data_IF_387354679041
#
_entry.id   IF_387354679041
#
_cell.length_a   1.000
_cell.length_b   1.000
_cell.length_c   1.000
_cell.angle_alpha   90.00
_cell.angle_beta   90.00
_cell.angle_gamma   90.00
#
_symmetry.space_group_name_H-M   'P 1'
#
loop_
_entity.id
_entity.type
_entity.pdbx_description
1 polymer ?
#
# COMPACT_ATOMS: atom_id res chain seq x y z
N UNK A 1 19.16 -0.37 -17.81
CA UNK A 1 18.13 -2.01 -17.07
C UNK A 1 16.87 -1.39 -17.89
N UNK A 2 15.84 -2.94 -18.68
CA UNK A 2 15.22 -2.46 -18.71
C UNK A 2 14.05 -3.48 -18.01
N UNK A 3 13.19 -2.94 -17.06
CA UNK A 3 12.32 -3.26 -16.19
C UNK A 3 10.85 -3.39 -16.70
N UNK A 4 9.86 -4.57 -16.43
CA UNK A 4 8.68 -4.83 -16.52
C UNK A 4 8.09 -4.79 -15.14
N UNK A 5 7.14 -3.65 -15.13
CA UNK A 5 6.31 -3.58 -13.69
C UNK A 5 5.32 -4.51 -14.01
N UNK A 6 4.68 -5.36 -13.44
CA UNK A 6 3.44 -6.08 -14.00
C UNK A 6 2.22 -6.58 -12.65
N UNK A 7 1.30 -5.73 -12.89
CA UNK A 7 -0.15 -5.98 -11.78
C UNK A 7 -1.31 -5.58 -12.93
N UNK A 8 -1.24 -7.54 -13.16
CA UNK A 8 -2.33 -7.83 -14.00
C UNK A 8 -3.86 -7.15 -13.76
N UNK A 9 -4.21 -7.08 -12.34
CA UNK A 9 -5.41 -6.71 -12.12
C UNK A 9 -5.53 -5.19 -11.69
N UNK A 10 -4.85 -4.64 -11.87
CA UNK A 10 -4.70 -3.01 -11.88
C UNK A 10 -5.71 -2.77 -10.63
N UNK A 11 -4.73 -3.30 -9.48
CA UNK A 11 -5.57 -2.96 -7.76
C UNK A 11 -4.58 -1.96 -7.10
N UNK A 12 -3.63 -1.81 -7.74
CA UNK A 12 -2.69 -0.34 -7.17
C UNK A 12 -2.19 0.65 -8.41
N UNK A 13 -2.84 1.42 -9.27
CA UNK A 13 -2.55 2.02 -10.16
C UNK A 13 -1.72 3.54 -9.92
N UNK A 14 -2.27 4.00 -8.60
CA UNK A 14 -1.54 4.97 -8.02
C UNK A 14 0.10 4.59 -7.70
N UNK A 15 0.17 3.59 -7.00
CA UNK A 15 1.60 2.91 -6.66
C UNK A 15 1.85 2.60 -7.64
N UNK A 16 1.60 1.66 -8.62
CA UNK A 16 2.51 1.25 -9.74
C UNK A 16 2.79 2.29 -10.63
N UNK A 17 2.11 3.75 -10.76
CA UNK A 17 2.48 4.98 -11.74
C UNK A 17 4.10 5.55 -11.28
N UNK A 18 3.24 5.89 -9.63
CA UNK A 18 4.43 6.20 -8.87
C UNK A 18 6.08 5.54 -8.90
N UNK A 19 6.04 4.49 -8.83
CA UNK A 19 7.42 3.73 -8.60
C UNK A 19 7.68 3.18 -10.36
N UNK A 20 6.75 3.55 -11.00
CA UNK A 20 7.52 3.33 -12.40
C UNK A 20 7.77 4.60 -12.91
N UNK A 21 7.29 5.84 -12.48
CA UNK A 21 8.05 7.25 -12.38
C UNK A 21 9.09 7.22 -12.16
N UNK A 22 9.24 6.74 -10.69
CA UNK A 22 10.80 7.09 -9.88
C UNK A 22 11.83 6.32 -10.30
N UNK A 23 11.69 4.60 -11.00
CA UNK A 23 12.06 3.86 -11.55
C UNK A 23 12.84 4.47 -12.91
N UNK A 24 11.81 5.01 -13.40
CA UNK A 24 12.62 5.61 -14.67
C UNK A 24 13.03 6.97 -15.19
N UNK A 25 12.90 7.74 -13.84
CA UNK A 25 13.67 9.02 -13.16
C UNK A 25 15.20 8.46 -13.10
N UNK A 26 15.12 6.85 -12.53
CA UNK A 26 16.41 6.65 -11.76
C UNK A 26 17.19 6.27 -13.08
N UNK A 27 16.56 6.01 -14.36
CA UNK A 27 17.41 5.96 -15.70
C UNK A 27 17.12 4.44 -16.39
N UNK A 28 16.08 3.73 -15.60
CA UNK A 28 15.64 2.30 -16.09
C UNK A 28 14.74 2.41 -17.31
N UNK A 29 14.27 1.61 -18.18
CA UNK A 29 14.16 1.58 -18.95
C UNK A 29 12.50 0.85 -18.70
N UNK A 30 11.55 1.66 -18.26
CA UNK A 30 10.20 1.08 -17.55
C UNK A 30 9.15 0.76 -18.40
N UNK A 31 8.49 -0.29 -18.36
CA UNK A 31 7.31 -0.84 -18.89
C UNK A 31 5.85 -1.33 -17.94
N UNK A 32 5.17 -0.02 -17.59
CA UNK A 32 4.01 -1.27 -16.73
C UNK A 32 2.92 -1.89 -17.41
N UNK A 33 3.16 -2.97 -17.28
CA UNK A 33 2.17 -4.16 -18.02
C UNK A 33 1.17 -4.48 -16.93
N UNK A 34 -0.36 -3.74 -16.98
CA UNK A 34 -1.66 -3.90 -16.69
C UNK A 34 -2.86 -4.29 -17.20
N UNK A 35 -4.22 -4.14 -16.93
CA UNK A 35 -5.43 -3.96 -17.04
C UNK A 35 -5.88 -2.83 -17.23
N UNK A 36 -6.88 -2.17 -17.80
CA UNK A 36 -8.01 -1.00 -18.10
C UNK A 36 -8.73 -1.12 -16.33
N UNK A 37 -8.02 -0.29 -16.10
CA UNK A 37 -8.66 0.53 -14.57
C UNK A 37 -9.91 1.19 -14.74
N UNK A 38 -11.08 0.91 -13.63
CA UNK A 38 -12.01 1.13 -14.42
C UNK A 38 -12.86 2.12 -13.16
N UNK A 39 -11.92 2.52 -12.10
CA UNK A 39 -12.72 3.13 -10.72
C UNK A 39 -12.44 4.13 -10.17
N UNK A 40 -11.63 4.76 -11.85
CA UNK A 40 -11.22 6.44 -11.58
C UNK A 40 -10.32 6.52 -13.17
N UNK A 41 -9.98 8.12 -12.74
CA UNK A 41 -8.73 8.19 -14.03
C UNK A 41 -7.62 7.33 -13.12
N UNK A 42 -6.52 7.15 -14.35
CA UNK A 42 -5.26 6.88 -13.97
C UNK A 42 -4.33 7.75 -14.66
N UNK A 43 -3.60 8.19 -13.76
CA UNK A 43 -2.41 9.21 -14.25
C UNK A 43 -1.94 8.56 -15.58
N UNK A 44 -1.52 10.08 -16.61
CA UNK A 44 -0.83 9.91 -17.66
C UNK A 44 0.67 9.28 -17.21
N UNK A 45 1.36 8.20 -18.34
CA UNK A 45 2.65 7.47 -18.14
C UNK A 45 3.60 8.65 -18.00
N UNK A 46 4.88 9.01 -17.12
CA UNK A 46 5.59 9.57 -17.29
C UNK A 46 6.92 9.16 -16.54
N UNK A 47 8.02 9.41 -17.92
CA UNK A 47 9.24 8.69 -18.13
C UNK A 47 9.09 7.00 -18.65
N UNK A 48 7.91 6.54 -18.51
CA UNK A 48 7.63 4.89 -18.47
C UNK A 48 6.46 5.16 -19.68
N UNK A 49 6.38 3.74 -20.02
CA UNK A 49 5.65 2.90 -20.95
C UNK A 49 4.28 2.16 -20.29
N UNK A 50 3.12 2.15 -20.48
CA UNK A 50 1.78 1.79 -19.97
C UNK A 50 1.59 0.97 -21.14
N UNK A 51 1.19 -0.19 -21.04
CA UNK A 51 0.04 -1.61 -22.01
C UNK A 51 -0.33 -2.07 -21.27
N UNK A 52 -1.36 -2.11 -21.66
CA UNK A 52 -2.77 -2.87 -21.01
C UNK A 52 -2.55 -4.27 -21.94
N UNK A 53 -1.91 -5.21 -20.82
CA UNK A 53 -1.82 -6.78 -21.52
C UNK A 53 -2.77 -7.82 -21.26
N UNK A 54 -3.31 -7.65 -19.96
CA UNK A 54 -4.83 -8.33 -19.36
C UNK A 54 -5.91 -7.82 -19.59
N UNK A 55 -6.68 -9.19 -20.17
CA UNK A 55 -8.09 -8.96 -19.65
C UNK A 55 -9.19 -7.94 -20.74
N UNK A 56 -8.02 -8.09 -22.01
CA UNK A 56 -8.69 -6.98 -23.22
C UNK A 56 -10.48 -7.16 -23.19
N UNK A 57 -11.03 -8.63 -22.91
CA UNK A 57 -12.19 -8.50 -23.13
C UNK A 57 -13.63 -8.60 -21.82
N UNK A 58 -12.71 -9.35 -21.03
CA UNK A 58 -13.26 -8.81 -19.31
C UNK A 58 -13.47 -7.74 -19.02
N UNK A 59 -12.57 -7.23 -19.20
CA UNK A 59 -12.58 -5.50 -18.76
C UNK A 59 -14.00 -4.66 -19.21
N UNK A 60 -14.47 -5.32 -20.37
CA UNK A 60 -15.23 -4.24 -20.99
C UNK A 60 -16.59 -4.67 -20.67
N UNK A 61 -16.81 -5.99 -19.55
CA UNK A 61 -18.25 -6.19 -19.09
C UNK A 61 -17.80 -6.11 -17.66
N UNK A 62 -17.22 -5.07 -17.09
CA UNK A 62 -17.38 -4.49 -15.71
C UNK A 62 -18.38 -4.27 -15.32
N UNK A 63 -18.71 -4.54 -13.88
CA UNK A 63 -19.94 -4.31 -13.08
C UNK A 63 -21.64 -4.91 -13.32
N UNK A 64 -21.31 -5.41 -14.52
CA UNK A 64 -22.74 -5.63 -15.73
C UNK A 64 -22.81 -7.11 -16.05
N UNK A 65 -22.20 -8.44 -15.60
CA UNK A 65 -22.39 -9.18 -15.95
C UNK A 65 -21.51 -10.44 -14.88
N UNK A 66 -22.15 -11.52 -14.60
CA UNK A 66 -21.60 -12.82 -14.00
C UNK A 66 -20.48 -13.10 -14.42
N UNK A 67 -20.58 -13.26 -15.93
CA UNK A 67 -19.60 -14.00 -16.85
C UNK A 67 -18.31 -13.14 -16.93
N UNK A 68 -18.05 -11.91 -16.21
CA UNK A 68 -16.82 -11.20 -16.14
C UNK A 68 -15.65 -12.39 -15.29
N UNK A 69 -15.89 -12.64 -14.49
CA UNK A 69 -14.95 -13.67 -13.61
C UNK A 69 -14.87 -15.01 -14.25
N UNK A 70 -15.08 -15.53 -15.03
CA UNK A 70 -15.00 -16.85 -15.74
C UNK A 70 -14.12 -16.30 -16.78
N UNK A 71 -14.66 -15.79 -17.53
CA UNK A 71 -14.00 -14.75 -18.48
C UNK A 71 -12.58 -14.09 -18.37
N UNK A 72 -12.38 -13.38 -17.07
CA UNK A 72 -10.94 -13.07 -16.66
C UNK A 72 -10.14 -14.00 -16.09
N UNK A 73 -10.71 -15.54 -16.22
CA UNK A 73 -9.61 -16.60 -15.68
C UNK A 73 -9.39 -17.19 -16.80
N UNK A 74 -9.95 -17.04 -17.93
CA UNK A 74 -10.09 -17.94 -19.16
C UNK A 74 -8.95 -17.08 -20.08
N UNK A 75 -8.90 -15.39 -19.98
CA UNK A 75 -8.48 -14.51 -20.53
C UNK A 75 -6.47 -14.51 -19.61
N UNK A 76 -6.41 -14.74 -18.81
CA UNK A 76 -5.52 -14.86 -18.02
C UNK A 76 -4.52 -15.50 -18.28
N UNK A 77 -4.08 -16.71 -18.87
CA UNK A 77 -3.15 -17.62 -19.24
C UNK A 77 -2.55 -16.86 -20.43
N UNK A 78 -3.53 -15.63 -21.26
CA UNK A 78 -3.33 -15.16 -22.35
C UNK A 78 -2.54 -14.23 -21.86
N UNK A 79 -2.41 -13.49 -20.86
CA UNK A 79 -2.54 -12.22 -20.43
C UNK A 79 -0.66 -12.84 -20.04
N UNK A 80 -0.52 -13.67 -19.43
CA UNK A 80 1.07 -14.41 -18.88
C UNK A 80 1.72 -14.72 -19.68
N UNK A 81 1.26 -15.06 -21.24
CA UNK A 81 2.03 -15.42 -22.14
C UNK A 81 2.91 -14.26 -22.73
N UNK A 82 1.76 -13.45 -23.19
CA UNK A 82 2.12 -11.99 -23.46
C UNK A 82 3.68 -11.49 -22.60
N UNK A 83 2.78 -11.51 -21.42
CA UNK A 83 4.00 -10.69 -20.67
C UNK A 83 5.16 -11.97 -20.85
N UNK A 84 5.20 -13.01 -20.97
CA UNK A 84 6.35 -13.70 -20.29
C UNK A 84 7.22 -14.02 -22.38
N UNK A 85 6.31 -13.36 -23.02
CA UNK A 85 6.99 -12.96 -24.29
C UNK A 85 7.39 -11.26 -24.43
N UNK A 86 7.37 -10.54 -23.11
CA UNK A 86 7.78 -9.10 -23.18
C UNK A 86 9.47 -8.85 -22.78
N UNK A 87 10.34 -7.95 -23.29
CA UNK A 87 11.62 -8.13 -23.11
C UNK A 87 12.25 -7.51 -21.93
N UNK A 88 12.49 -8.01 -20.66
CA UNK A 88 12.89 -7.66 -19.71
C UNK A 88 14.20 -8.00 -19.69
N UNK A 89 14.77 -7.49 -18.43
CA UNK A 89 16.00 -7.62 -17.29
C UNK A 89 15.47 -8.07 -16.55
N UNK A 90 14.04 -7.35 -15.88
CA UNK A 90 14.03 -7.98 -14.64
C UNK A 90 12.39 -7.76 -14.92
N UNK A 91 11.28 -8.71 -14.32
CA UNK A 91 9.97 -8.83 -14.04
C UNK A 91 9.25 -8.54 -12.58
N UNK A 92 8.91 -7.30 -12.21
CA UNK A 92 8.89 -7.12 -11.25
C UNK A 92 7.17 -6.88 -10.82
N UNK A 93 6.81 -8.44 -10.35
CA UNK A 93 4.74 -8.15 -10.45
C UNK A 93 4.84 -7.95 -8.99
N UNK A 94 3.68 -6.60 -8.85
CA UNK A 94 2.76 -6.19 -7.98
C UNK A 94 2.03 -7.22 -7.36
N UNK A 95 0.70 -7.80 -8.11
CA UNK A 95 0.41 -8.50 -7.51
C UNK A 95 -0.59 -9.83 -8.58
N UNK A 96 -0.51 -11.04 -8.01
CA UNK A 96 -0.91 -11.89 -8.58
C UNK A 96 -2.98 -12.00 -8.31
N UNK A 97 -3.12 -12.05 -9.68
CA UNK A 97 -4.42 -11.64 -9.82
C UNK A 97 -5.35 -13.27 -9.72
N UNK A 98 -4.74 -14.15 -10.06
CA UNK A 98 -5.32 -15.94 -10.19
C UNK A 98 -4.33 -16.59 -9.62
N UNK A 99 -3.68 -16.54 -8.10
CA UNK A 99 -2.78 -16.74 -7.45
C UNK A 99 -2.84 -18.76 -7.97
N UNK A 100 -3.82 -19.30 -8.11
CA UNK A 100 -3.96 -20.78 -8.56
C UNK A 100 -3.18 -21.11 -9.80
N UNK A 101 -4.09 -20.18 -10.32
CA UNK A 101 -3.01 -20.78 -12.12
C UNK A 101 -1.63 -19.67 -12.34
N UNK A 102 -1.37 -18.81 -11.39
CA UNK A 102 -0.44 -17.38 -11.22
C UNK A 102 1.17 -18.79 -10.72
N UNK A 103 0.63 -19.60 -9.88
CA UNK A 103 1.59 -20.21 -8.92
C UNK A 103 2.17 -21.47 -10.35
N UNK A 104 1.52 -21.53 -11.37
CA UNK A 104 1.96 -22.52 -12.20
C UNK A 104 2.18 -21.80 -13.50
N UNK A 105 1.80 -21.14 -13.88
CA UNK A 105 1.52 -20.79 -15.30
C UNK A 105 2.69 -19.15 -15.50
N UNK A 106 2.74 -18.74 -14.62
CA UNK A 106 3.85 -17.16 -14.03
C UNK A 106 5.23 -17.30 -14.38
N UNK A 107 5.95 -17.27 -15.44
CA UNK A 107 7.26 -17.69 -15.59
C UNK A 107 7.59 -16.10 -16.58
N UNK A 108 9.07 -16.42 -16.93
CA UNK A 108 9.76 -15.24 -17.44
C UNK A 108 11.20 -15.89 -17.97
N UNK A 109 11.52 -15.48 -18.50
CA UNK A 109 13.88 -15.78 -18.53
C UNK A 109 13.98 -14.65 -17.61
N UNK A 110 13.85 -13.41 -17.71
CA UNK A 110 14.29 -12.22 -16.71
C UNK A 110 13.87 -12.95 -15.40
N UNK A 111 14.93 -12.49 -14.43
CA UNK A 111 14.29 -12.73 -13.17
C UNK A 111 12.57 -12.32 -12.48
N UNK A 112 12.09 -12.83 -11.88
CA UNK A 112 10.92 -12.33 -11.29
C UNK A 112 11.06 -12.08 -9.85
N UNK A 113 10.72 -10.35 -9.55
CA UNK A 113 10.55 -10.29 -8.39
C UNK A 113 8.80 -10.03 -7.97
N UNK A 114 8.44 -10.31 -6.68
CA UNK A 114 7.15 -9.71 -6.30
C UNK A 114 7.16 -8.51 -4.78
N UNK A 115 6.68 -7.95 -5.34
CA UNK A 115 6.11 -6.77 -3.81
C UNK A 115 4.52 -7.73 -3.70
N UNK A 116 4.90 -8.03 -2.28
CA UNK A 116 3.90 -8.58 -1.13
C UNK A 116 3.00 -7.43 -0.81
N UNK A 117 2.61 -6.69 -1.71
CA UNK A 117 1.40 -5.85 -0.74
C UNK A 117 -0.07 -6.82 0.24
N UNK A 118 -0.47 -7.35 0.02
CA UNK A 118 -0.96 -8.51 0.84
C UNK A 118 0.26 -10.03 1.43
N UNK A 119 0.37 -9.64 2.41
CA UNK A 119 1.54 -11.32 2.39
C UNK A 119 0.71 -12.29 2.58
N UNK A 120 -0.31 -12.13 3.27
CA UNK A 120 -1.31 -14.01 2.64
C UNK A 120 -2.53 -13.43 2.63
N UNK A 121 -3.15 -13.16 1.29
CA UNK A 121 -4.59 -12.73 1.18
C UNK A 121 -5.28 -13.57 1.70
N UNK A 122 -6.39 -13.17 2.35
CA UNK A 122 -7.27 -14.02 3.83
C UNK A 122 -8.15 -15.04 2.63
N UNK A 123 -8.41 -14.74 1.83
CA UNK A 123 -9.51 -15.30 1.10
C UNK A 123 -8.44 -16.94 0.37
N UNK A 124 -7.14 -17.01 0.53
CA UNK A 124 -6.47 -17.81 0.14
C UNK A 124 -5.47 -18.48 1.40
N UNK A 125 -5.16 -17.12 2.32
CA UNK A 125 -3.90 -17.76 3.45
C UNK A 125 -3.99 -19.10 3.98
N UNK A 126 -5.47 -19.77 3.84
CA UNK A 126 -4.89 -20.98 4.58
C UNK A 126 -4.81 -21.85 3.48
N UNK A 127 -4.75 -21.88 1.91
CA UNK A 127 -4.14 -22.90 0.77
C UNK A 127 -2.78 -22.60 1.35
N UNK A 128 -2.04 -22.76 1.85
CA UNK A 128 -0.57 -23.02 2.59
C UNK A 128 0.22 -23.26 1.41
N UNK A 129 0.40 -24.53 0.55
CA UNK A 129 0.85 -25.59 -0.59
C UNK A 129 0.61 -24.50 -1.65
N UNK A 130 -0.30 -23.49 -1.85
CA UNK A 130 -0.17 -22.54 -3.12
C UNK A 130 0.51 -21.73 -2.86
N UNK A 131 0.80 -20.56 -1.38
CA UNK A 131 1.45 -19.78 -1.25
C UNK A 131 3.09 -20.47 -1.06
N UNK A 132 3.22 -21.48 -1.19
CA UNK A 132 4.67 -21.85 -0.99
C UNK A 132 5.04 -22.10 -2.70
N UNK A 133 4.48 -22.38 -3.32
CA UNK A 133 4.50 -22.83 -4.51
C UNK A 133 4.84 -21.49 -5.33
N UNK A 134 3.88 -20.71 -5.02
CA UNK A 134 3.65 -18.87 -5.56
C UNK A 134 4.94 -18.80 -5.14
N UNK A 135 5.54 -18.33 -4.20
CA UNK A 135 6.47 -17.84 -3.22
C UNK A 135 7.65 -18.48 -3.76
N UNK A 136 7.79 -20.00 -4.60
CA UNK A 136 9.22 -20.65 -4.97
C UNK A 136 9.63 -19.86 -6.59
N UNK A 137 8.09 -19.16 -7.02
CA UNK A 137 8.65 -18.82 -8.45
C UNK A 137 9.40 -17.63 -8.79
N UNK A 138 9.83 -16.73 -7.80
CA UNK A 138 10.11 -15.12 -7.51
C UNK A 138 11.48 -15.32 -6.72
N UNK A 139 12.63 -14.77 -7.51
CA UNK A 139 13.91 -14.70 -6.98
C UNK A 139 14.11 -13.61 -6.00
N UNK A 140 13.07 -12.95 -5.44
CA UNK A 140 13.22 -11.82 -4.48
C UNK A 140 11.50 -11.44 -4.35
N UNK A 141 11.46 -11.45 -2.61
CA UNK A 141 10.24 -10.86 -2.34
C UNK A 141 9.94 -9.67 -1.74
N UNK A 142 9.64 -8.61 -2.75
CA UNK A 142 9.60 -7.27 -1.41
C UNK A 142 8.47 -7.24 -0.56
N UNK A 143 9.31 -7.14 0.76
CA UNK A 143 7.94 -6.22 1.80
C UNK A 143 8.14 -5.23 2.20
N UNK A 144 7.17 -4.03 3.00
CA UNK A 144 7.28 -2.88 3.22
C UNK A 144 7.63 -2.78 4.51
N UNK A 145 7.76 -3.68 5.29
CA UNK A 145 8.36 -3.56 7.02
C UNK A 145 8.80 -5.09 7.21
N UNK A 146 9.52 -4.93 8.42
CA UNK A 146 10.23 -5.83 9.05
C UNK A 146 9.32 -7.20 9.52
N UNK A 147 7.97 -6.64 9.89
CA UNK A 147 6.36 -7.42 10.34
C UNK A 147 6.11 -8.03 9.25
N UNK A 148 6.31 -7.79 8.33
CA UNK A 148 6.32 -8.27 7.06
C UNK A 148 6.93 -9.30 6.59
N UNK A 149 8.60 -9.15 6.60
CA UNK A 149 9.10 -10.06 6.48
C UNK A 149 9.46 -11.43 7.74
N UNK A 150 9.25 -11.27 8.99
CA UNK A 150 9.19 -11.74 9.85
C UNK A 150 7.96 -13.02 9.12
N UNK A 151 6.99 -12.12 9.23
CA UNK A 151 5.43 -13.23 8.64
C UNK A 151 5.56 -14.04 7.05
N UNK A 152 6.35 -13.77 6.48
CA UNK A 152 6.37 -14.46 5.59
C UNK A 152 7.87 -16.04 5.83
N UNK A 153 8.87 -14.86 6.06
CA UNK A 153 9.94 -15.80 7.15
C UNK A 153 9.21 -17.16 7.91
N UNK A 154 8.33 -16.90 9.04
CA UNK A 154 7.71 -17.89 9.06
C UNK A 154 6.79 -18.72 8.91
N UNK A 155 5.98 -17.75 7.67
CA UNK A 155 5.41 -18.72 6.59
C UNK A 155 6.17 -20.39 6.24
N UNK A 156 7.36 -19.52 6.14
CA UNK A 156 8.31 -21.06 5.57
C UNK A 156 8.81 -20.01 3.83
N UNK A 157 8.86 -18.82 3.71
CA UNK A 157 9.86 -18.11 2.56
C UNK A 157 11.34 -18.13 3.53
N UNK A 158 12.13 -18.67 2.50
CA UNK A 158 13.45 -18.17 2.52
C UNK A 158 13.93 -17.21 2.88
N UNK A 159 14.85 -16.77 4.03
CA UNK A 159 14.98 -15.27 4.29
C UNK A 159 16.02 -14.78 3.38
N UNK A 160 16.71 -15.20 2.95
CA UNK A 160 17.47 -14.33 1.43
C UNK A 160 16.73 -14.31 0.47
N UNK A 161 15.59 -14.37 0.07
CA UNK A 161 14.80 -14.27 -1.00
C UNK A 161 13.89 -12.54 -0.50
N UNK A 162 13.85 -12.74 1.23
CA UNK A 162 13.39 -11.57 1.54
C UNK A 162 13.93 -10.09 1.31
N UNK A 163 13.73 -8.94 0.89
CA UNK A 163 13.96 -7.62 1.10
C UNK A 163 12.60 -7.07 1.61
N UNK A 164 13.07 -5.70 2.36
CA UNK A 164 12.48 -4.65 3.23
C UNK A 164 12.33 -3.41 2.33
N UNK A 165 11.70 -3.03 1.30
CA UNK A 165 11.95 -2.00 0.64
C UNK A 165 10.54 -1.18 1.75
N UNK A 166 10.39 -0.02 2.44
CA UNK A 166 9.56 0.90 2.89
C UNK A 166 8.88 1.55 1.70
N UNK A 167 7.46 1.25 2.35
CA UNK A 167 6.18 1.83 1.46
C UNK A 167 6.78 3.59 1.54
N UNK A 168 6.71 4.01 0.05
CA UNK A 168 7.05 5.61 0.07
C UNK A 168 5.38 6.21 1.36
N UNK A 169 5.49 7.46 1.19
CA UNK A 169 4.80 8.08 1.90
C UNK A 169 4.41 8.79 0.54
N UNK A 170 2.75 9.48 0.52
CA UNK A 170 2.36 10.06 -0.40
C UNK A 170 1.88 11.93 -0.27
N UNK A 171 3.17 12.52 -0.58
CA UNK A 171 3.68 14.00 -0.31
C UNK A 171 2.03 14.99 -0.59
N UNK A 172 1.56 15.58 0.10
CA UNK A 172 0.56 16.32 -0.13
C UNK A 172 1.19 17.47 0.72
N UNK A 173 0.55 19.06 0.52
CA UNK A 173 0.77 20.24 1.02
C UNK A 173 -0.64 20.85 1.28
N UNK A 174 -1.71 20.24 1.88
CA UNK A 174 -2.86 20.87 2.05
C UNK A 174 -2.88 21.96 2.94
N UNK A 175 -3.90 22.72 2.29
CA UNK A 175 -3.62 24.26 3.30
C UNK A 175 -4.47 24.02 4.71
N UNK A 176 -3.91 24.33 5.86
CA UNK A 176 -3.49 23.91 7.37
C UNK A 176 -4.98 24.60 7.46
N UNK A 177 -5.76 24.11 8.05
CA UNK A 177 -6.99 24.72 8.75
C UNK A 177 -7.46 23.91 10.16
N UNK A 178 -6.73 23.16 10.66
CA UNK A 178 -7.19 22.77 11.59
C UNK A 178 -7.41 23.06 13.29
N UNK A 179 -8.25 23.09 13.63
CA UNK A 179 -8.60 23.54 14.82
C UNK A 179 -8.17 22.90 16.19
N UNK A 180 -7.26 21.94 16.34
CA UNK A 180 -6.45 21.83 17.71
C UNK A 180 -7.65 20.27 17.88
N UNK A 181 -8.61 19.69 17.26
CA UNK A 181 -9.38 18.82 17.86
C UNK A 181 -10.01 17.95 17.31
N UNK A 182 -9.79 18.02 15.65
CA UNK A 182 -9.93 16.92 14.67
C UNK A 182 -9.73 15.90 14.91
N UNK A 183 -9.70 14.92 14.87
CA UNK A 183 -9.18 13.66 14.29
C UNK A 183 -9.90 12.73 13.49
N UNK A 184 -9.05 12.55 12.80
CA UNK A 184 -9.36 11.90 11.22
C UNK A 184 -8.97 10.23 10.90
N UNK A 185 -10.15 9.93 10.71
CA UNK A 185 -10.18 8.85 10.63
C UNK A 185 -10.53 8.43 8.44
N UNK A 186 -9.39 7.94 7.69
CA UNK A 186 -9.58 8.39 6.62
C UNK A 186 -9.22 6.96 5.66
N UNK A 187 -9.94 7.36 4.77
CA UNK A 187 -9.87 5.94 3.82
C UNK A 187 -11.51 5.10 3.68
N UNK A 188 -11.37 4.16 2.83
CA UNK A 188 -12.89 3.56 2.27
C UNK A 188 -12.87 2.91 4.00
N UNK A 189 -14.57 3.01 4.19
CA UNK A 189 -14.74 2.26 5.19
C UNK A 189 -14.95 0.86 5.18
N UNK A 190 -14.35 0.15 6.24
CA UNK A 190 -13.94 -1.55 6.29
C UNK A 190 -14.35 -1.87 7.75
N UNK A 191 -14.56 -3.08 7.61
CA UNK A 191 -14.54 -3.71 9.38
C UNK A 191 -13.49 -3.68 10.45
N UNK A 192 -12.20 -3.99 9.26
CA UNK A 192 -11.06 -3.97 9.94
C UNK A 192 -9.97 -2.53 10.32
N UNK A 193 -11.05 -1.37 10.36
CA UNK A 193 -10.41 -0.08 10.66
C UNK A 193 -11.05 0.08 11.90
N UNK A 194 -12.12 -0.72 12.50
CA UNK A 194 -12.35 -0.43 14.04
C UNK A 194 -12.78 0.70 13.94
N UNK A 195 -13.57 1.57 13.34
CA UNK A 195 -13.76 2.90 13.53
C UNK A 195 -14.83 2.96 14.70
N UNK A 196 -15.79 1.91 15.34
CA UNK A 196 -16.17 2.07 16.88
C UNK A 196 -14.60 2.34 17.89
N UNK A 197 -14.06 1.81 17.86
CA UNK A 197 -13.02 1.92 18.48
C UNK A 197 -12.52 3.51 18.25
N UNK A 198 -12.36 4.17 16.98
CA UNK A 198 -12.19 5.58 17.18
C UNK A 198 -13.04 6.38 17.36
N UNK A 199 -14.28 6.23 17.15
CA UNK A 199 -15.46 6.19 18.05
C UNK A 199 -15.58 6.86 19.64
N UNK A 200 -15.50 5.29 19.76
CA UNK A 200 -15.72 5.48 21.80
C UNK A 200 -14.69 6.14 22.34
N UNK A 201 -13.33 5.87 21.52
CA UNK A 201 -12.22 6.68 22.44
C UNK A 201 -12.11 8.91 21.98
N UNK A 202 -12.96 8.97 21.23
CA UNK A 202 -12.87 10.47 20.65
C UNK A 202 -14.42 10.63 21.02
N UNK A 203 -15.23 10.00 21.67
CA UNK A 203 -16.61 10.93 22.36
C UNK A 203 -16.02 10.78 23.52
N UNK A 204 -14.95 10.30 24.60
CA UNK A 204 -14.45 10.28 25.81
C UNK A 204 -13.79 12.07 26.07
N UNK A 205 -13.42 12.54 24.83
CA UNK A 205 -12.06 13.59 25.01
C UNK A 205 -13.21 14.39 24.80
N UNK A 206 -12.98 15.64 25.72
CA UNK A 206 -14.15 16.88 25.59
C UNK A 206 -13.48 17.71 24.54
N UNK A 207 -14.71 18.37 23.46
CA UNK A 207 -14.62 19.10 22.18
C UNK A 207 -14.29 18.61 20.94
N UNK A 208 -13.07 17.38 21.03
CA UNK A 208 -12.79 16.78 20.10
C UNK A 208 -13.99 16.06 19.11
N UNK A 209 -13.58 16.03 17.87
CA UNK A 209 -14.93 15.89 17.08
C UNK A 209 -14.01 14.78 16.15
N UNK A 210 -14.35 13.64 15.87
CA UNK A 210 -14.50 12.62 14.92
C UNK A 210 -14.58 12.65 13.54
N UNK A 211 -13.64 13.03 12.96
CA UNK A 211 -13.83 12.91 11.09
C UNK A 211 -14.10 11.73 10.25
N UNK A 212 -14.82 10.77 9.95
CA UNK A 212 -14.80 10.31 8.91
C UNK A 212 -14.47 10.08 7.70
N UNK A 213 -13.62 10.30 7.20
CA UNK A 213 -13.37 10.58 5.31
C UNK A 213 -13.14 9.66 4.58
N UNK A 214 -13.94 9.12 4.17
CA UNK A 214 -14.39 7.87 3.44
C UNK A 214 -15.92 7.32 3.30
N UNK A 215 -15.74 6.88 2.20
CA UNK A 215 -17.34 6.06 2.37
C UNK A 215 -17.04 4.60 2.02
N UNK A 216 -18.25 3.66 2.25
CA UNK A 216 -18.01 1.87 2.02
C UNK A 216 -17.55 1.34 0.51
N UNK A 217 -18.10 2.24 -0.27
CA UNK A 217 -17.93 2.13 -1.68
C UNK A 217 -17.59 3.03 -2.68
N UNK A 218 -17.40 4.73 -2.27
CA UNK A 218 -16.37 5.48 -2.84
C UNK A 218 -15.38 5.98 -2.84
N UNK A 219 -14.25 6.48 -3.58
CA UNK A 219 -13.15 6.86 -3.25
C UNK A 219 -13.48 8.32 -3.35
N UNK A 220 -12.70 9.20 -2.56
CA UNK A 220 -12.82 10.14 -2.11
C UNK A 220 -12.04 11.21 -3.59
N UNK A 221 -12.01 12.17 -3.69
CA UNK A 221 -11.17 13.22 -4.54
C UNK A 221 -9.81 13.49 -4.17
N UNK A 222 -8.65 13.31 -4.80
CA UNK A 222 -7.92 13.80 -4.16
C UNK A 222 -7.62 15.07 -3.38
N UNK A 223 -8.79 16.63 -3.88
CA UNK A 223 -8.85 17.70 -2.85
C UNK A 223 -9.69 17.46 -1.87
N UNK A 224 -10.96 16.43 -1.74
CA UNK A 224 -11.39 16.23 -0.95
C UNK A 224 -10.72 15.16 0.05
N UNK A 225 -8.99 14.61 0.10
CA UNK A 225 -8.28 14.09 1.20
C UNK A 225 -7.84 14.88 1.40
N UNK A 226 -7.29 15.91 0.91
CA UNK A 226 -6.47 17.12 0.99
C UNK A 226 -7.10 17.93 2.28
N UNK A 227 -8.45 18.45 1.79
CA UNK A 227 -9.52 19.56 3.04
C UNK A 227 -9.13 18.18 4.05
N UNK A 228 -9.74 17.05 3.90
CA UNK A 228 -9.47 16.15 5.80
C UNK A 228 -8.43 16.25 6.41
N UNK A 229 -7.45 16.37 5.42
CA UNK A 229 -5.75 16.33 5.91
C UNK A 229 -5.63 17.20 6.43
N UNK A 230 -6.09 18.80 5.88
CA UNK A 230 -5.95 19.87 6.49
C UNK A 230 -6.54 20.59 7.48
N UNK A 231 -7.88 20.01 7.73
CA UNK A 231 -8.75 20.73 8.97
C UNK A 231 -8.55 19.34 9.73
N UNK A 232 -7.73 19.04 10.02
CA UNK A 232 -7.24 17.67 11.37
C UNK A 232 -5.77 17.52 11.77
N UNK A 233 -6.37 17.40 13.13
CA UNK A 233 -5.00 17.68 14.25
C UNK A 233 -3.96 16.64 13.84
N UNK A 234 -4.81 15.21 13.64
CA UNK A 234 -4.44 13.95 14.24
C UNK A 234 -5.03 13.00 13.33
N UNK A 235 -4.36 11.64 12.44
CA UNK A 235 -5.42 10.55 12.16
C UNK A 235 -5.27 9.44 13.12
N UNK A 236 -6.06 8.73 12.93
CA UNK A 236 -6.01 7.27 13.57
C UNK A 236 -6.41 6.36 12.98
N UNK A 237 -5.73 5.38 13.31
CA UNK A 237 -5.71 3.48 12.54
C UNK A 237 -5.99 2.66 13.32
N UNK A 238 -6.70 2.37 14.31
CA UNK A 238 -7.46 0.98 15.05
C UNK A 238 -7.37 0.10 14.32
N UNK A 239 -6.76 -1.00 13.54
CA UNK A 239 -6.59 -1.73 12.59
C UNK A 239 -6.23 -3.35 13.38
N UNK A 240 -7.66 -3.66 12.89
CA UNK A 240 -6.87 -5.40 12.65
C UNK A 240 -5.95 -5.61 12.71
N UNK A 241 -4.89 -6.80 13.40
CA UNK A 241 -3.95 -7.39 12.79
C UNK A 241 -3.73 -7.83 11.75
N UNK A 242 -4.78 -8.12 10.49
CA UNK A 242 -4.50 -8.81 9.68
C UNK A 242 -3.83 -7.59 8.26
N UNK A 243 -3.53 -6.41 8.48
CA UNK A 243 -2.91 -5.34 7.60
C UNK A 243 -1.64 -5.31 8.11
N UNK A 244 -0.78 -5.23 6.92
CA UNK A 244 0.60 -4.89 7.18
C UNK A 244 0.66 -3.20 7.15
N UNK A 245 0.28 -2.71 5.96
CA UNK A 245 1.06 -1.28 5.33
C UNK A 245 -0.77 -0.94 5.51
N UNK A 246 -0.64 0.88 5.49
CA UNK A 246 -1.46 1.51 4.97
C UNK A 246 -1.39 2.91 4.51
N UNK A 247 -1.82 2.93 2.92
CA UNK A 247 -2.15 3.90 1.90
C UNK A 247 -2.69 5.21 2.86
N UNK A 248 -3.85 4.96 3.72
CA UNK A 248 -3.97 6.15 4.36
C UNK A 248 -3.24 6.87 5.55
N UNK A 249 -2.82 5.50 6.46
CA UNK A 249 -1.34 6.20 6.93
C UNK A 249 -0.38 7.40 6.16
N UNK A 250 0.15 6.46 5.53
CA UNK A 250 1.48 7.10 4.33
C UNK A 250 1.07 8.43 4.14
N UNK A 251 -0.60 8.83 3.81
CA UNK A 251 -1.05 9.97 3.04
C UNK A 251 -1.15 10.70 4.21
N UNK A 252 -1.70 10.53 5.68
CA UNK A 252 -1.26 11.44 6.76
C UNK A 252 -0.04 11.81 7.12
N UNK A 253 0.60 10.73 6.89
CA UNK A 253 2.36 11.30 7.74
C UNK A 253 2.83 12.25 6.04
N UNK A 254 2.82 11.94 5.00
CA UNK A 254 2.94 12.55 3.97
C UNK A 254 2.71 14.11 3.42
N UNK A 255 1.09 14.19 4.54
CA UNK A 255 0.67 15.77 4.34
C UNK A 255 1.43 16.38 6.26
N UNK A 256 1.79 16.07 6.72
CA UNK A 256 2.12 16.39 8.44
C UNK A 256 1.60 16.00 8.84
N UNK A 257 0.42 15.51 9.02
CA UNK A 257 -0.57 15.06 10.25
C UNK A 257 0.11 13.51 11.00
N UNK A 258 -0.01 14.19 12.12
CA UNK A 258 0.87 13.09 12.98
C UNK A 258 -0.39 11.52 13.17
N UNK A 259 -0.05 10.76 13.45
CA UNK A 259 -0.91 9.40 13.47
C UNK A 259 -0.62 8.99 14.71
N UNK A 260 -2.06 8.49 15.55
CA UNK A 260 -1.85 7.15 16.48
C UNK A 260 -2.61 5.87 15.47
N UNK A 261 -1.94 4.90 15.94
CA UNK A 261 -2.25 3.80 15.49
C UNK A 261 -1.82 2.52 16.15
N UNK A 262 -3.14 1.13 16.01
CA UNK A 262 -2.69 -0.12 16.72
C UNK A 262 -1.01 -0.53 16.42
N UNK A 263 -0.40 -1.13 17.39
CA UNK A 263 0.69 -2.08 17.08
C UNK A 263 0.07 -3.71 16.62
N UNK A 264 0.30 -3.07 15.44
CA UNK A 264 -0.08 -4.36 14.24
C UNK A 264 0.49 -4.17 12.87
N UNK A 265 1.21 -5.20 12.60
CA UNK A 265 2.01 -5.34 11.20
C UNK A 265 2.70 -4.07 11.23
N UNK A 266 2.91 -4.32 10.34
CA UNK A 266 4.25 -2.96 9.61
C UNK A 266 3.61 -1.66 10.02
N UNK A 267 1.76 -1.31 10.42
CA UNK A 267 1.25 -0.16 10.21
C UNK A 267 2.02 1.08 11.49
N UNK A 268 2.62 0.25 12.64
CA UNK A 268 3.30 0.98 13.51
C UNK A 268 4.86 1.32 13.50
N UNK A 269 5.13 0.74 12.27
CA UNK A 269 6.79 0.38 11.97
C UNK A 269 7.11 1.81 11.96
N UNK A 270 6.70 3.11 10.99
CA UNK A 270 6.77 4.80 10.55
C UNK A 270 6.34 5.47 11.50
N UNK A 271 5.40 5.13 12.31
CA UNK A 271 5.18 5.93 13.14
C UNK A 271 6.06 5.84 14.30
N UNK A 272 6.38 4.43 14.78
CA UNK A 272 7.58 4.54 15.58
C UNK A 272 8.70 5.13 15.36
N UNK A 273 9.20 4.75 14.18
CA UNK A 273 10.51 5.19 13.41
C UNK A 273 10.85 6.52 13.64
N UNK A 274 9.80 7.46 12.79
CA UNK A 274 10.13 8.63 13.07
C UNK A 274 9.66 9.60 14.31
N UNK A 275 8.99 8.93 15.09
CA UNK A 275 8.60 9.59 15.73
C UNK A 275 7.01 10.19 15.50
N UNK A 276 6.55 9.56 14.50
CA UNK A 276 5.36 10.62 14.05
C UNK A 276 3.89 10.46 14.70
N UNK A 277 4.12 10.10 15.96
CA UNK A 277 2.81 10.26 16.63
C UNK A 277 3.39 8.83 17.47
N UNK A 278 1.61 8.36 17.98
CA UNK A 278 1.74 7.76 18.84
C UNK A 278 1.19 6.17 18.46
N UNK A 279 2.06 4.78 19.12
CA UNK A 279 1.37 3.18 19.00
C UNK A 279 1.02 3.05 19.94
N UNK A 280 0.00 2.14 19.68
CA UNK A 280 -0.73 1.47 20.88
C UNK A 280 -1.11 0.01 20.99
N UNK A 281 -1.22 -0.82 22.04
CA UNK A 281 -1.90 -2.08 21.70
C UNK A 281 -2.91 -1.97 21.27
N UNK A 282 -3.51 -3.39 20.43
CA UNK A 282 -4.47 -3.35 19.87
C UNK A 282 -5.53 -3.59 20.81
N UNK A 283 -6.71 -3.22 20.89
CA UNK A 283 -7.62 -3.47 20.52
C UNK A 283 -8.08 -2.62 22.61
N UNK A 284 -6.65 -1.70 22.60
CA UNK A 284 -6.73 -0.90 23.80
C UNK A 284 -7.45 0.58 23.63
N UNK A 285 -8.99 0.58 23.79
CA UNK A 285 -9.65 1.96 23.60
C UNK A 285 -8.88 2.62 24.54
N UNK A 286 -8.54 2.36 25.50
CA UNK A 286 -8.47 3.68 26.90
C UNK A 286 -6.99 3.86 26.33
N UNK A 287 -5.61 3.40 26.35
CA UNK A 287 -4.48 3.63 25.59
C UNK A 287 -4.80 4.47 24.58
N UNK A 288 -5.60 4.14 23.48
CA UNK A 288 -6.09 5.00 22.07
C UNK A 288 -6.98 6.14 22.45
N UNK A 289 -7.39 6.13 23.36
CA UNK A 289 -8.15 7.68 24.19
C UNK A 289 -6.94 8.51 24.49
N UNK A 290 -6.37 7.72 25.61
CA UNK A 290 -5.24 8.72 26.24
C UNK A 290 -4.04 9.04 24.91
N UNK A 291 -3.34 8.30 24.33
CA UNK A 291 -2.87 8.90 23.02
C UNK A 291 -3.55 9.72 22.64
N UNK A 292 -4.23 9.92 21.79
CA UNK A 292 -4.97 10.93 21.04
C UNK A 292 -5.36 12.25 21.82
N UNK A 293 -5.53 12.08 23.40
CA UNK A 293 -5.79 12.88 24.35
C UNK A 293 -4.29 14.05 24.57
N UNK A 294 -3.12 13.05 24.68
CA UNK A 294 -1.81 13.63 24.95
C UNK A 294 -1.78 14.61 23.75
N UNK A 295 -1.64 14.03 22.02
CA UNK A 295 -1.51 14.95 20.72
C UNK A 295 -2.58 16.46 20.75
N UNK A 296 -3.88 16.11 21.66
CA UNK A 296 -4.45 17.07 21.41
C UNK A 296 -4.27 18.27 22.18
N UNK A 297 -3.98 17.50 23.53
CA UNK A 297 -3.67 18.66 24.92
C UNK A 297 -2.28 19.42 25.07
N UNK A 298 -1.44 18.49 24.67
CA UNK A 298 -0.05 18.63 24.54
C UNK A 298 0.39 19.49 23.31
N UNK A 299 0.83 20.78 23.53
CA UNK A 299 1.45 21.20 22.30
C UNK A 299 2.79 20.81 21.72
N UNK A 300 3.85 20.82 22.80
CA UNK A 300 4.54 20.42 22.75
C UNK A 300 4.91 18.40 21.92
N UNK A 301 3.95 17.84 22.41
CA UNK A 301 4.06 16.14 21.69
C UNK A 301 3.09 17.05 20.44
N UNK A 302 2.17 17.66 20.41
CA UNK A 302 1.74 17.51 19.33
C UNK A 302 3.10 18.04 17.75
N UNK A 303 3.90 18.99 18.51
CA UNK A 303 4.65 19.57 17.77
C UNK A 303 5.78 18.80 16.82
N UNK A 304 6.50 17.75 18.15
CA UNK A 304 7.25 16.89 18.36
C UNK A 304 6.62 15.55 17.21
N UNK A 305 5.93 15.16 17.07
CA UNK A 305 4.99 14.30 16.12
C UNK A 305 4.59 14.60 14.96
N UNK A 306 4.52 16.14 14.58
CA UNK A 306 4.02 16.45 13.15
C UNK A 306 5.77 17.11 12.52
N UNK A 307 7.26 16.86 13.42
CA UNK A 307 8.54 17.09 13.46
C UNK A 307 8.70 15.79 12.82
N UNK A 308 8.12 14.50 13.31
CA UNK A 308 8.59 13.55 12.82
C UNK A 308 7.76 12.79 11.48
N UNK A 309 6.14 13.17 11.36
CA UNK A 309 5.80 13.04 10.53
C UNK A 309 6.39 14.05 8.91
N UNK A 310 6.99 15.07 9.29
CA UNK A 310 8.24 15.75 8.07
C UNK A 310 9.08 15.03 7.85
N UNK A 311 9.59 14.54 8.98
CA UNK A 311 11.02 13.28 8.90
C UNK A 311 10.38 12.16 7.65
N UNK A 312 9.71 11.73 8.45
CA UNK A 312 9.15 10.37 7.41
C UNK A 312 8.78 11.01 6.28
N UNK A 313 7.92 12.59 5.64
CA UNK A 313 7.92 12.86 4.26
C UNK A 313 9.40 12.80 3.49
N UNK A 314 10.76 13.60 4.02
CA UNK A 314 11.76 13.15 3.52
C UNK A 314 12.44 12.22 3.43
N UNK A 315 12.00 11.12 4.04
CA UNK A 315 13.10 9.60 3.89
C UNK A 315 12.30 8.90 3.29
N UNK A 316 11.12 8.79 3.50
CA UNK A 316 10.23 7.79 3.06
C UNK A 316 9.75 8.12 1.21
N UNK A 317 10.86 8.29 0.37
CA UNK A 317 10.75 9.06 -1.02
C UNK A 317 10.40 7.94 -1.40
N UNK A 318 9.49 8.09 -2.96
CA UNK A 318 9.35 7.76 -4.10
C UNK A 318 11.22 7.01 -4.53
N UNK A 319 11.96 8.01 -4.54
CA UNK A 319 13.38 8.25 -5.27
C UNK A 319 13.97 7.09 -4.10
N UNK A 320 14.20 7.19 -3.00
CA UNK A 320 14.87 6.21 -2.35
C UNK A 320 14.33 4.83 -2.29
N UNK A 321 12.82 4.41 -2.84
CA UNK A 321 12.43 3.72 -2.87
C UNK A 321 12.76 2.86 -4.11
N UNK A 322 12.66 3.77 -5.62
CA UNK A 322 13.44 3.68 -6.72
C UNK A 322 14.83 2.90 -6.48
N UNK A 323 15.65 3.29 -6.07
CA UNK A 323 17.14 3.38 -5.81
C UNK A 323 17.24 1.73 -4.57
N UNK A 324 16.31 1.87 -3.87
CA UNK A 324 16.34 0.22 -3.34
C UNK A 324 15.85 -1.04 -4.02
N UNK A 325 14.66 -0.53 -5.16
CA UNK A 325 14.19 -1.24 -6.07
C UNK A 325 15.44 -2.13 -7.27
N UNK A 326 16.21 -0.85 -7.64
CA UNK A 326 17.36 -0.84 -9.00
C UNK A 326 18.48 -1.71 -8.25
N UNK A 327 18.58 -1.20 -6.89
CA UNK A 327 19.89 -2.38 -6.16
C UNK A 327 19.16 -3.49 -6.61
N UNK A 328 18.16 -3.69 -5.78
CA UNK A 328 18.08 -5.27 -5.71
C UNK A 328 17.64 -6.19 -7.37
N UNK A 329 17.32 -5.20 -7.80
CA UNK A 329 17.62 -5.63 -9.29
C UNK A 329 18.91 -6.04 -10.14
N UNK A 330 19.64 -5.32 -9.84
CA UNK A 330 21.59 -5.32 -10.02
C UNK A 330 22.31 -6.84 -9.19
N UNK A 331 21.20 -6.90 -7.92
CA UNK A 331 21.64 -7.97 -7.69
C UNK A 331 21.46 -9.38 -8.16
N UNK A 332 20.17 -9.61 -9.81
CA UNK A 332 19.94 -10.46 -9.61
C UNK A 332 20.46 -10.68 -11.26
N UNK A 333 21.34 -9.77 -12.03
CA UNK A 333 21.72 -9.77 -13.51
C UNK A 333 23.34 -10.10 -13.28
#
# INVERSE_FOLDING_TARGET
MRVVVADPPAFTPPYDHALATALAAAGAEVELATSRFRFGAVPAPDGYRRRELFYPLSSRLFGRSRLRVPLKVLEHPFGLARLAGTPADVVHVQWLAVPELDSWLLRHRAPLVLTAHDLLPRRTAGKTGLWRRAFGRFERIVVHSESGRETLAAFGVADEKLRVIPHPVTPSDPTRADDGRTVLALGLVRPYKQLDHAREAVSRLPGAQLRVAGDADAFLSEAEIDRALGESTVAVFPYLPELDQSGALLRALGAGVPAVVYDVGGLAEPVREFGAGRVVTPDDVEGLTAAIRELLDDQAALAAARAGAARARTELTWETCAQAHLALYEELL
#
